data_IF_580843948889
#
_entry.id   IF_580843948889
#
_cell.length_a   1.000
_cell.length_b   1.000
_cell.length_c   1.000
_cell.angle_alpha   90.00
_cell.angle_beta   90.00
_cell.angle_gamma   90.00
#
_symmetry.space_group_name_H-M   'P 1'
#
loop_
_entity.id
_entity.type
_entity.pdbx_description
1 polymer ?
#
# COMPACT_ATOMS: atom_id res chain seq x y z
N UNK A 1 16.31 20.73 63.07
CA UNK A 1 16.56 22.11 62.68
C UNK A 1 16.57 21.66 61.08
N UNK A 2 15.41 22.03 60.57
CA UNK A 2 15.14 21.48 58.44
C UNK A 2 14.42 23.18 58.40
N UNK A 3 15.28 23.58 57.66
CA UNK A 3 14.98 24.63 56.67
C UNK A 3 14.19 24.31 55.57
N UNK A 4 12.84 24.50 56.11
CA UNK A 4 12.09 24.49 54.28
C UNK A 4 12.16 25.61 53.79
N UNK A 5 12.80 25.82 52.61
CA UNK A 5 12.55 26.47 51.79
C UNK A 5 11.64 26.87 50.83
N UNK A 6 10.79 28.05 50.84
CA UNK A 6 9.95 28.23 50.27
C UNK A 6 10.23 28.71 48.88
N UNK A 7 9.81 27.79 47.89
CA UNK A 7 9.57 27.82 46.62
C UNK A 7 8.88 29.39 46.25
N UNK A 8 9.30 30.60 45.91
CA UNK A 8 8.13 31.54 45.22
C UNK A 8 7.92 31.08 43.45
N UNK A 9 6.67 30.86 44.05
CA UNK A 9 5.99 30.69 42.69
C UNK A 9 6.16 32.00 41.87
N UNK A 10 6.70 31.70 40.95
CA UNK A 10 6.67 32.95 39.78
C UNK A 10 5.66 32.80 38.80
N UNK A 11 4.70 33.37 38.85
CA UNK A 11 3.42 33.19 38.02
C UNK A 11 3.85 33.50 36.59
N UNK A 12 3.17 33.38 35.60
CA UNK A 12 3.56 33.44 34.41
C UNK A 12 2.45 34.98 34.20
N UNK A 13 3.35 35.78 33.21
CA UNK A 13 2.87 37.58 32.62
C UNK A 13 1.75 36.95 32.05
N UNK A 14 0.91 37.85 31.57
CA UNK A 14 -0.24 38.26 30.63
C UNK A 14 0.44 38.05 29.42
N UNK A 15 1.69 39.02 29.55
CA UNK A 15 1.79 39.66 28.34
C UNK A 15 2.83 38.25 27.45
N UNK A 16 3.60 37.44 28.12
CA UNK A 16 4.10 36.09 28.05
C UNK A 16 2.98 35.00 27.22
N UNK A 17 2.18 34.96 28.37
CA UNK A 17 0.52 34.45 27.56
C UNK A 17 0.36 34.49 25.95
N UNK A 18 0.45 36.13 26.16
CA UNK A 18 0.12 37.16 24.52
C UNK A 18 0.98 36.93 23.14
N UNK A 19 1.98 36.97 23.53
CA UNK A 19 3.22 36.49 22.89
C UNK A 19 3.46 35.30 21.76
N UNK A 20 3.11 34.10 23.01
CA UNK A 20 3.18 33.04 22.61
C UNK A 20 2.08 32.29 22.13
N UNK A 21 1.05 32.85 22.12
CA UNK A 21 -0.31 32.32 20.80
C UNK A 21 -0.15 32.73 20.17
N UNK A 22 0.46 33.97 20.32
CA UNK A 22 0.56 35.05 18.35
C UNK A 22 1.71 34.38 17.42
N UNK A 23 3.27 34.10 18.41
CA UNK A 23 3.96 32.91 17.73
C UNK A 23 3.64 31.76 16.82
N UNK A 24 2.91 30.90 18.32
CA UNK A 24 2.26 29.61 17.73
C UNK A 24 1.11 30.12 16.52
N UNK A 25 0.89 30.95 16.86
CA UNK A 25 -0.66 31.31 15.62
C UNK A 25 0.03 31.40 14.07
N UNK A 26 0.95 32.10 14.08
CA UNK A 26 1.93 32.70 12.89
C UNK A 26 2.69 31.28 12.61
N UNK A 27 3.32 30.46 13.40
CA UNK A 27 4.20 28.86 13.08
C UNK A 27 2.73 27.77 12.52
N UNK A 28 1.70 27.96 13.14
CA UNK A 28 0.77 27.42 12.67
C UNK A 28 0.39 27.74 11.06
N UNK A 29 0.17 29.21 10.92
CA UNK A 29 -0.66 29.40 10.07
C UNK A 29 0.53 28.93 8.78
N UNK A 30 1.42 29.07 8.70
CA UNK A 30 2.88 28.50 7.86
C UNK A 30 3.09 27.22 7.58
N UNK A 31 2.65 26.09 8.37
CA UNK A 31 3.26 25.23 8.80
C UNK A 31 2.09 24.16 8.46
N UNK A 32 0.66 24.79 8.36
CA UNK A 32 -0.53 23.72 7.57
C UNK A 32 -0.51 23.75 6.15
N UNK A 33 0.14 24.41 5.61
CA UNK A 33 -0.01 24.77 4.01
C UNK A 33 0.86 23.70 3.71
N UNK A 34 2.11 23.94 3.94
CA UNK A 34 2.92 22.69 3.42
C UNK A 34 3.04 21.52 4.04
N UNK A 35 2.46 21.23 5.19
CA UNK A 35 2.12 19.54 5.95
C UNK A 35 1.06 19.02 5.15
N UNK A 36 -0.06 19.36 4.40
CA UNK A 36 -1.03 18.99 3.74
C UNK A 36 -0.06 18.54 2.46
N UNK A 37 0.59 19.30 1.25
CA UNK A 37 1.04 19.25 0.38
C UNK A 37 2.14 18.31 0.63
N UNK A 38 3.04 17.82 1.44
CA UNK A 38 3.84 17.10 2.00
C UNK A 38 3.48 15.51 2.07
N UNK A 39 1.94 15.17 2.82
CA UNK A 39 1.15 14.22 2.81
C UNK A 39 0.76 13.34 1.63
N UNK A 40 0.48 14.56 0.44
CA UNK A 40 0.14 13.99 -0.83
C UNK A 40 1.05 13.57 -1.35
N UNK A 41 2.29 14.22 -1.58
CA UNK A 41 4.02 13.51 -2.50
C UNK A 41 4.17 12.20 -1.52
N UNK A 42 3.61 12.09 0.11
CA UNK A 42 4.42 10.49 0.80
C UNK A 42 3.42 9.60 0.10
N UNK A 43 2.25 9.64 0.26
CA UNK A 43 1.23 8.77 -0.78
C UNK A 43 1.71 8.16 -2.04
N UNK A 44 1.70 9.55 -2.88
CA UNK A 44 2.00 9.50 -4.02
C UNK A 44 3.45 8.59 -4.27
N UNK A 45 4.57 8.88 -3.49
CA UNK A 45 6.04 8.33 -3.12
C UNK A 45 5.34 6.36 -2.96
N UNK A 46 4.87 6.43 -2.03
CA UNK A 46 4.15 4.85 -1.40
C UNK A 46 3.58 4.41 -2.27
N UNK A 47 2.97 4.51 -3.33
CA UNK A 47 2.31 3.97 -4.53
C UNK A 47 3.43 3.89 -5.61
N UNK A 48 4.19 4.87 -5.96
CA UNK A 48 5.14 4.48 -6.73
C UNK A 48 6.35 3.64 -6.42
N UNK A 49 6.74 3.07 -4.97
CA UNK A 49 6.93 2.41 -4.58
C UNK A 49 6.50 0.84 -4.84
N UNK A 50 4.76 0.62 -4.39
CA UNK A 50 4.69 -0.45 -4.69
C UNK A 50 4.54 -0.49 -6.26
N UNK A 51 4.37 0.26 -7.24
CA UNK A 51 4.60 0.33 -8.97
C UNK A 51 5.62 -0.17 -9.09
N UNK A 52 6.85 -0.30 -8.29
CA UNK A 52 8.05 -1.05 -8.68
C UNK A 52 8.27 -1.97 -8.02
N UNK A 53 7.70 -2.38 -6.89
CA UNK A 53 7.95 -3.70 -6.53
C UNK A 53 6.45 -4.33 -6.74
N UNK A 54 5.40 -4.50 -7.52
CA UNK A 54 5.02 -5.40 -8.68
C UNK A 54 5.77 -5.99 -9.92
N UNK A 55 6.25 -4.73 -10.65
CA UNK A 55 7.37 -4.49 -12.11
C UNK A 55 7.94 -6.02 -11.43
N UNK A 56 9.46 -5.42 -10.46
CA UNK A 56 10.23 -6.22 -10.34
C UNK A 56 9.79 -7.56 -9.44
N UNK A 57 8.65 -7.99 -8.92
CA UNK A 57 7.81 -9.12 -8.62
C UNK A 57 7.99 -10.15 -9.83
N UNK A 58 6.80 -9.35 -10.96
CA UNK A 58 6.44 -10.14 -11.88
C UNK A 58 7.72 -10.65 -12.46
N UNK A 59 8.45 -9.28 -12.82
CA UNK A 59 10.02 -9.66 -13.98
C UNK A 59 10.56 -10.98 -12.77
N UNK A 60 10.94 -11.26 -12.04
CA UNK A 60 11.62 -12.18 -10.84
C UNK A 60 10.67 -13.78 -11.04
N UNK A 61 9.22 -13.53 -11.17
CA UNK A 61 8.36 -14.71 -11.38
C UNK A 61 8.16 -15.36 -12.63
N UNK A 62 8.64 -14.28 -13.84
CA UNK A 62 8.88 -14.88 -14.98
C UNK A 62 10.19 -15.28 -15.35
N UNK A 63 10.99 -15.05 -15.31
CA UNK A 63 12.31 -15.39 -15.30
C UNK A 63 12.52 -16.88 -14.19
N UNK A 64 11.93 -17.16 -13.40
CA UNK A 64 11.49 -18.39 -12.44
C UNK A 64 10.90 -19.22 -13.66
N UNK A 65 9.86 -18.72 -13.78
CA UNK A 65 8.95 -19.71 -15.08
C UNK A 65 9.61 -19.77 -16.36
N UNK A 66 10.25 -18.91 -16.83
CA UNK A 66 11.35 -19.36 -17.97
C UNK A 66 12.54 -20.26 -17.81
N UNK A 67 13.07 -20.27 -16.63
CA UNK A 67 13.71 -21.29 -16.00
C UNK A 67 13.42 -22.92 -16.29
N UNK A 68 12.20 -22.89 -15.85
CA UNK A 68 11.31 -23.83 -15.15
C UNK A 68 11.04 -24.47 -16.53
N UNK A 69 10.57 -24.11 -17.65
CA UNK A 69 10.34 -24.29 -19.04
C UNK A 69 8.62 -24.34 -18.94
N UNK A 70 7.91 -23.37 -18.51
CA UNK A 70 6.53 -23.43 -17.91
C UNK A 70 5.71 -22.17 -18.52
N UNK A 71 6.03 -21.69 -19.69
CA UNK A 71 5.65 -20.62 -20.57
C UNK A 71 4.00 -20.86 -21.24
N UNK A 72 3.71 -22.45 -21.19
CA UNK A 72 2.20 -22.84 -20.85
C UNK A 72 1.36 -21.51 -20.57
N UNK A 73 0.01 -21.67 -21.50
CA UNK A 73 -1.25 -21.34 -20.66
C UNK A 73 -1.75 -22.38 -19.14
N UNK A 74 -1.93 -21.75 -18.14
CA UNK A 74 -2.52 -22.13 -17.20
C UNK A 74 -1.65 -23.51 -16.35
N UNK A 75 -0.17 -22.84 -15.91
CA UNK A 75 0.69 -23.38 -15.56
C UNK A 75 1.18 -23.29 -14.26
N UNK A 76 0.77 -24.50 -13.12
CA UNK A 76 1.21 -24.36 -11.95
C UNK A 76 2.95 -24.21 -11.71
N UNK A 77 3.44 -23.61 -10.86
CA UNK A 77 5.01 -23.40 -10.55
C UNK A 77 4.67 -23.38 -8.95
N UNK A 78 5.48 -24.90 -8.42
CA UNK A 78 5.91 -24.25 -7.16
C UNK A 78 6.78 -23.29 -6.42
N UNK A 79 6.15 -22.43 -5.82
CA UNK A 79 6.66 -21.27 -5.09
C UNK A 79 7.22 -21.84 -3.85
N UNK A 80 8.29 -20.53 -3.19
CA UNK A 80 8.60 -20.90 -1.93
C UNK A 80 7.02 -20.21 -0.92
N UNK A 81 6.35 -19.89 -1.30
CA UNK A 81 4.64 -19.45 -0.83
C UNK A 81 3.47 -20.29 -1.20
N UNK A 82 4.27 -21.52 -2.11
CA UNK A 82 2.85 -22.64 -2.43
C UNK A 82 2.97 -22.81 -3.77
N UNK A 83 2.12 -23.57 -4.60
CA UNK A 83 1.67 -23.52 -5.43
C UNK A 83 1.03 -22.67 -6.38
N UNK A 84 1.82 -22.17 -7.10
CA UNK A 84 1.56 -20.70 -7.99
C UNK A 84 0.89 -20.70 -9.35
N UNK A 85 -0.49 -20.34 -9.96
CA UNK A 85 -0.41 -20.34 -11.57
C UNK A 85 -0.24 -19.11 -12.16
N UNK A 86 0.11 -19.69 -13.10
CA UNK A 86 1.18 -19.24 -14.28
C UNK A 86 0.36 -18.79 -15.61
N UNK A 87 0.18 -17.79 -16.05
CA UNK A 87 -0.54 -17.77 -17.84
C UNK A 87 0.97 -17.41 -18.24
N UNK A 88 1.43 -18.06 -19.46
CA UNK A 88 2.64 -17.59 -20.14
C UNK A 88 3.63 -17.01 -19.51
N UNK A 89 3.63 -17.72 -18.31
CA UNK A 89 4.82 -17.13 -17.52
C UNK A 89 4.49 -15.98 -16.64
N UNK A 90 3.50 -15.64 -16.65
CA UNK A 90 3.35 -14.25 -15.38
C UNK A 90 2.56 -14.76 -14.71
N UNK A 91 2.75 -14.58 -13.27
CA UNK A 91 2.17 -15.29 -12.42
C UNK A 91 0.47 -14.33 -12.59
N UNK A 92 -0.20 -15.59 -12.32
CA UNK A 92 -2.12 -14.88 -12.19
C UNK A 92 -1.89 -13.67 -11.17
N UNK A 93 -3.11 -13.17 -11.19
CA UNK A 93 -3.24 -12.02 -10.11
C UNK A 93 -3.94 -12.87 -8.78
N UNK A 94 -5.12 -14.17 -9.38
CA UNK A 94 -5.52 -14.85 -8.59
C UNK A 94 -5.45 -16.58 -9.05
N UNK A 95 -4.41 -17.27 -7.71
CA UNK A 95 -4.34 -18.39 -7.90
C UNK A 95 -5.35 -19.48 -7.60
N UNK A 96 -5.72 -20.50 -8.26
CA UNK A 96 -6.46 -21.68 -8.37
C UNK A 96 -5.96 -22.73 -7.51
N UNK A 97 -4.57 -22.99 -7.67
CA UNK A 97 -3.82 -24.41 -7.19
C UNK A 97 -4.37 -24.98 -6.23
N UNK A 98 -4.28 -23.79 -5.04
CA UNK A 98 -4.87 -24.09 -3.57
C UNK A 98 -5.78 -23.59 -3.45
N UNK A 99 -6.32 -24.64 -2.20
CA UNK A 99 -7.69 -24.32 -1.37
C UNK A 99 -6.99 -23.52 0.18
N UNK A 100 -7.10 -22.46 0.61
CA UNK A 100 -7.70 -21.60 -0.12
C UNK A 100 -7.10 -20.89 -1.44
N UNK A 101 -7.86 -20.30 -1.87
CA UNK A 101 -6.66 -19.29 -3.31
C UNK A 101 -6.06 -18.41 -2.72
N UNK A 102 -5.01 -18.76 -3.67
CA UNK A 102 -3.23 -17.26 -3.42
C UNK A 102 -3.88 -15.96 -3.93
N UNK A 103 -3.75 -15.23 -3.81
CA UNK A 103 -3.51 -13.84 -4.19
C UNK A 103 -2.14 -12.98 -4.72
N UNK A 104 -2.31 -12.26 -5.70
CA UNK A 104 -0.63 -12.09 -5.92
C UNK A 104 0.30 -11.58 -5.04
N UNK A 105 -0.69 -10.17 -4.70
CA UNK A 105 -0.24 -8.99 -3.93
C UNK A 105 0.09 -9.98 -2.26
N UNK A 106 -0.54 -10.82 -2.09
CA UNK A 106 -1.00 -11.18 -0.14
C UNK A 106 0.54 -12.06 -0.36
N UNK A 107 0.56 -12.87 -1.68
CA UNK A 107 1.48 -13.93 -1.79
C UNK A 107 3.20 -13.63 -1.82
N UNK A 108 2.92 -12.07 -2.63
CA UNK A 108 4.46 -12.06 -3.00
C UNK A 108 5.26 -10.88 -2.53
N UNK A 109 3.96 -9.84 -1.98
CA UNK A 109 4.63 -8.98 -1.49
C UNK A 109 4.84 -8.32 0.37
N UNK A 110 4.54 -9.53 1.16
CA UNK A 110 5.05 -9.33 2.00
C UNK A 110 4.59 -8.42 3.34
N UNK A 111 3.14 -8.03 3.01
CA UNK A 111 2.40 -6.92 3.93
C UNK A 111 2.11 -7.13 4.99
N UNK A 112 2.19 -8.64 5.69
CA UNK A 112 2.04 -8.93 6.83
C UNK A 112 0.55 -9.16 7.15
N UNK A 113 0.03 -8.73 8.21
CA UNK A 113 -1.51 -9.32 8.60
C UNK A 113 -2.64 -8.69 8.30
N UNK A 114 -3.80 -8.68 7.38
CA UNK A 114 -4.64 -7.48 6.59
C UNK A 114 -5.05 -7.00 8.29
N UNK A 115 -6.34 -5.97 8.69
CA UNK A 115 -6.64 -5.34 9.37
C UNK A 115 -7.88 -6.12 9.16
N UNK A 116 -8.49 -6.02 8.04
CA UNK A 116 -9.70 -6.45 7.65
C UNK A 116 -9.83 -7.18 6.11
N UNK A 117 -10.37 -8.00 5.81
CA UNK A 117 -10.52 -8.82 4.46
C UNK A 117 -11.85 -9.30 4.10
N UNK A 118 -12.37 -8.95 3.21
CA UNK A 118 -13.64 -9.09 2.13
C UNK A 118 -13.62 -9.80 1.10
N UNK A 119 -13.86 -10.87 1.03
CA UNK A 119 -13.74 -12.11 0.04
C UNK A 119 -15.28 -12.83 -0.70
N UNK A 120 -15.17 -13.07 -1.75
CA UNK A 120 -15.86 -14.21 -2.60
C UNK A 120 -15.54 -14.83 -3.18
N UNK A 121 -16.58 -15.61 -4.21
CA UNK A 121 -15.89 -16.49 -5.14
C UNK A 121 -15.08 -15.97 -6.30
N UNK A 122 -15.13 -14.57 -6.45
CA UNK A 122 -14.63 -13.71 -7.40
C UNK A 122 -13.24 -12.71 -6.79
N UNK A 123 -13.67 -12.01 -5.95
CA UNK A 123 -12.79 -10.68 -5.83
C UNK A 123 -12.52 -10.68 -4.31
N UNK A 124 -10.93 -10.64 -3.68
CA UNK A 124 -10.70 -10.31 -2.42
C UNK A 124 -10.35 -8.72 -2.67
N UNK A 125 -11.00 -8.00 -1.15
CA UNK A 125 -10.30 -6.67 -1.00
C UNK A 125 -9.72 -6.82 0.97
N UNK A 126 -8.13 -6.53 0.68
CA UNK A 126 -7.74 -6.84 2.10
C UNK A 126 -7.07 -5.47 2.42
N UNK A 127 -7.08 -5.09 3.79
CA UNK A 127 -6.82 -3.53 4.39
C UNK A 127 -6.16 -3.32 5.39
N UNK A 128 -5.09 -2.70 4.82
CA UNK A 128 -3.90 -2.47 5.71
C UNK A 128 -3.10 -1.59 6.33
N UNK A 129 -3.85 -1.06 7.63
CA UNK A 129 -4.68 0.94 7.60
C UNK A 129 -4.59 1.30 6.95
N UNK A 130 -3.98 2.64 6.27
CA UNK A 130 -4.71 3.16 5.33
C UNK A 130 -4.64 2.77 3.67
N UNK A 131 -4.31 1.69 3.66
CA UNK A 131 -4.02 1.29 2.25
C UNK A 131 -4.83 -0.34 1.97
N UNK A 132 -4.93 -0.01 0.78
CA UNK A 132 -6.41 -1.03 0.48
C UNK A 132 -5.92 -1.89 -0.60
N UNK A 133 -5.78 -3.05 -0.51
CA UNK A 133 -5.35 -4.20 -1.58
C UNK A 133 -6.52 -5.20 -2.12
N UNK A 134 -6.95 -4.76 -3.79
CA UNK A 134 -7.98 -5.60 -4.13
C UNK A 134 -7.19 -6.38 -5.42
N UNK A 135 -8.05 -7.19 -5.77
CA UNK A 135 -7.50 -8.72 -6.36
C UNK A 135 -8.66 -8.86 -6.93
N UNK A 136 -8.91 -9.87 -8.53
CA UNK A 136 -9.85 -10.60 -9.06
C UNK A 136 -8.51 -11.32 -9.68
N UNK A 137 -9.61 -11.61 -10.81
CA UNK A 137 -9.13 -12.69 -12.06
C UNK A 137 -8.12 -11.65 -13.01
N UNK A 138 -8.36 -10.69 -13.09
CA UNK A 138 -7.44 -9.87 -14.01
C UNK A 138 -6.90 -8.89 -13.37
N UNK A 139 -6.97 -8.01 -12.34
CA UNK A 139 -6.23 -6.76 -11.67
C UNK A 139 -5.74 -7.53 -10.02
N UNK A 140 -4.62 -6.99 -10.05
CA UNK A 140 -4.02 -6.81 -8.46
C UNK A 140 -3.77 -5.08 -8.24
N UNK A 141 -4.10 -4.64 -7.62
CA UNK A 141 -4.29 -3.53 -7.24
C UNK A 141 -3.65 -3.06 -5.62
N UNK A 142 -2.98 -1.80 -5.43
CA UNK A 142 -2.62 -1.66 -4.45
C UNK A 142 -2.44 0.31 -3.96
N UNK A 143 -3.17 0.17 -3.03
CA UNK A 143 -2.67 1.84 -2.90
C UNK A 143 -3.63 2.53 -2.14
N UNK A 144 -3.93 3.77 -1.61
CA UNK A 144 -4.45 4.24 -0.66
C UNK A 144 -6.33 4.42 -1.67
N UNK A 145 -7.07 4.14 -1.12
CA UNK A 145 -8.69 3.79 -1.13
C UNK A 145 -9.62 3.21 -0.77
N UNK A 146 -10.75 2.70 -1.19
CA UNK A 146 -11.80 1.74 -0.55
C UNK A 146 -12.28 0.99 -1.79
N UNK A 147 -12.77 -0.43 -1.04
CA UNK A 147 -13.18 -1.53 -2.24
C UNK A 147 -12.43 -1.61 -3.44
N UNK A 148 -12.49 -1.56 -4.53
CA UNK A 148 -11.58 -2.03 -5.91
C UNK A 148 -10.90 -1.02 -6.20
N UNK A 149 -10.66 0.08 -5.45
CA UNK A 149 -9.57 0.84 -5.98
C UNK A 149 -9.93 1.48 -7.77
N UNK A 150 -11.01 2.17 -7.58
CA UNK A 150 -11.12 2.56 -9.09
C UNK A 150 -11.00 4.01 -9.28
N UNK A 151 -11.36 4.77 -10.26
CA UNK A 151 -10.85 6.53 -10.65
C UNK A 151 -11.30 7.22 -9.54
N UNK A 152 -10.09 8.20 -8.98
CA UNK A 152 -10.04 8.70 -8.42
C UNK A 152 -9.03 8.06 -7.01
N UNK A 153 -9.04 7.33 -6.71
CA UNK A 153 -8.24 6.19 -6.07
C UNK A 153 -6.51 6.60 -6.63
N UNK A 154 -5.77 6.65 -4.98
CA UNK A 154 -4.08 6.43 -5.48
C UNK A 154 -3.48 5.17 -5.59
N UNK A 155 -3.11 4.38 -6.29
CA UNK A 155 -2.71 3.20 -6.37
C UNK A 155 -2.13 2.75 -7.66
N UNK A 156 -1.31 1.30 -7.53
CA UNK A 156 -0.53 0.65 -8.87
C UNK A 156 -1.14 -0.20 -9.04
N UNK A 157 -1.36 -0.97 -9.91
CA UNK A 157 -2.02 -2.02 -10.68
C UNK A 157 -1.18 -3.35 -11.60
N UNK A 158 -1.66 -3.95 -11.18
CA UNK A 158 -0.53 -5.48 -12.39
C UNK A 158 -2.36 -5.55 -12.73
N UNK A 159 -2.14 -5.46 -14.03
CA UNK A 159 -3.05 -6.02 -14.38
C UNK A 159 -2.67 -7.08 -15.59
N UNK A 160 -3.53 -8.69 -15.99
CA UNK A 160 -2.79 -9.59 -16.63
C UNK A 160 -4.32 -10.10 -16.74
N UNK A 161 -4.53 -11.00 -18.50
CA UNK A 161 -5.29 -11.23 -18.74
C UNK A 161 -5.15 -12.52 -19.86
N UNK A 162 -5.89 -13.21 -20.50
CA UNK A 162 -5.24 -14.19 -21.78
C UNK A 162 -4.75 -13.47 -23.00
N UNK A 163 -4.74 -12.02 -22.84
CA UNK A 163 -4.46 -10.95 -24.01
C UNK A 163 -3.45 -9.88 -23.95
N UNK A 164 -3.52 -9.57 -22.39
CA UNK A 164 -2.68 -8.86 -22.28
C UNK A 164 -2.10 -8.92 -20.44
N UNK A 165 -1.23 -8.16 -20.48
CA UNK A 165 -0.20 -8.23 -19.42
C UNK A 165 0.27 -6.30 -19.50
N UNK A 166 0.16 -6.21 -18.56
CA UNK A 166 0.31 -4.52 -18.03
C UNK A 166 0.30 -4.22 -16.84
N UNK A 167 0.82 -3.02 -16.65
CA UNK A 167 1.29 -2.25 -15.00
C UNK A 167 0.91 -0.64 -15.15
N UNK A 168 -0.09 -0.44 -14.66
CA UNK A 168 -0.63 1.25 -14.82
C UNK A 168 -0.28 1.67 -13.05
N UNK A 169 -0.22 3.06 -12.73
CA UNK A 169 -0.20 3.76 -11.96
C UNK A 169 -1.23 4.92 -12.01
N UNK A 170 -1.91 5.03 -10.89
CA UNK A 170 -3.14 6.07 -10.74
C UNK A 170 -2.60 6.89 -9.73
N UNK A 171 -2.40 8.10 -10.42
CA UNK A 171 -2.11 9.18 -8.36
C UNK A 171 -2.70 10.44 -8.96
N UNK A 172 -3.93 10.25 -9.30
CA UNK A 172 -4.92 11.49 -9.08
C UNK A 172 -5.53 11.44 -8.30
N UNK A 173 -6.02 10.53 -7.64
CA UNK A 173 -6.78 10.41 -5.77
C UNK A 173 -5.30 10.34 -4.89
N UNK A 174 -4.07 10.85 -4.95
CA UNK A 174 -3.38 11.54 -3.81
C UNK A 174 -3.45 12.97 -3.58
#
# INVERSE_FOLDING_TARGET
MGFTRSQRNRGFTLIELVITIIVLGVLAATAIPRFIDLRGDAKKATVENFYGSLLETVKLLHMKAQIKNKLGKDVTIVTDYGDYQFYRGYPETRSEATTPRLYFIETFLELGTPDNVIQNNYTRTATYADISVYEDNGFSRIGYGTGNLVDGSCYAEYHLTSSIQDFSIETDGC
#
